data_IF_616069296221
#
_entry.id   IF_616069296221
#
_cell.length_a   1.000
_cell.length_b   1.000
_cell.length_c   1.000
_cell.angle_alpha   90.00
_cell.angle_beta   90.00
_cell.angle_gamma   90.00
#
_symmetry.space_group_name_H-M   'P 1'
#
loop_
_entity.id
_entity.type
_entity.pdbx_description
1 polymer ?
#
# COMPACT_ATOMS: atom_id res chain seq x y z
N UNK A 1 17.25 -12.85 -15.67
CA UNK A 1 17.79 -12.64 -14.47
C UNK A 1 17.09 -13.39 -13.39
N UNK A 2 17.44 -14.21 -12.53
CA UNK A 2 16.89 -14.51 -11.39
C UNK A 2 16.85 -13.27 -10.44
N UNK A 3 15.70 -12.69 -10.21
CA UNK A 3 15.40 -11.89 -9.23
C UNK A 3 15.55 -12.41 -7.91
N UNK A 4 16.21 -11.57 -7.61
CA UNK A 4 16.57 -12.27 -5.71
C UNK A 4 15.51 -13.20 -4.35
N UNK A 5 14.66 -11.83 -4.94
CA UNK A 5 13.44 -12.11 -4.04
C UNK A 5 12.80 -13.08 -4.09
N UNK A 6 12.48 -13.80 -5.28
CA UNK A 6 12.03 -14.99 -6.27
C UNK A 6 12.73 -16.24 -5.28
N UNK A 7 13.30 -16.16 -5.22
CA UNK A 7 14.39 -17.01 -4.44
C UNK A 7 13.93 -17.37 -2.84
N UNK A 8 13.49 -16.02 -2.55
CA UNK A 8 13.48 -15.72 -0.73
C UNK A 8 11.43 -15.81 -0.86
N UNK A 9 10.91 -16.72 -0.81
CA UNK A 9 9.58 -16.73 -0.87
C UNK A 9 8.69 -16.55 0.42
N UNK A 10 9.25 -16.42 1.25
CA UNK A 10 8.84 -16.01 2.82
C UNK A 10 9.20 -15.24 3.23
N UNK A 11 8.49 -13.90 3.79
CA UNK A 11 9.20 -12.63 4.48
C UNK A 11 10.47 -13.32 5.63
N UNK A 12 11.31 -12.34 5.79
CA UNK A 12 12.52 -12.61 6.94
C UNK A 12 12.94 -11.59 7.40
N UNK A 13 12.75 -11.18 8.75
CA UNK A 13 13.58 -9.54 8.97
C UNK A 13 14.68 -9.79 8.50
N UNK A 14 15.31 -10.70 9.02
CA UNK A 14 17.00 -11.11 8.19
C UNK A 14 17.31 -10.50 6.88
N UNK A 15 17.09 -10.33 5.83
CA UNK A 15 16.54 -9.74 4.49
C UNK A 15 16.70 -8.22 4.99
N UNK A 16 16.17 -7.53 5.91
CA UNK A 16 16.62 -6.03 5.83
C UNK A 16 18.00 -5.39 6.21
N UNK A 17 18.05 -4.41 4.95
CA UNK A 17 19.10 -3.69 5.36
C UNK A 17 19.00 -2.49 5.96
N UNK A 18 19.83 -1.66 6.55
CA UNK A 18 19.09 -0.41 7.03
C UNK A 18 20.48 0.91 6.82
N UNK A 19 19.52 1.63 6.19
CA UNK A 19 20.43 3.24 5.76
C UNK A 19 21.51 3.39 6.84
N UNK A 20 22.59 3.71 6.32
CA UNK A 20 23.59 4.38 7.94
C UNK A 20 23.66 5.62 7.51
N UNK A 21 23.63 6.98 8.34
CA UNK A 21 24.68 8.00 8.59
C UNK A 21 25.78 8.06 7.03
N UNK A 22 26.48 7.32 6.88
CA UNK A 22 27.71 7.11 6.22
C UNK A 22 27.40 6.48 4.42
N UNK A 23 25.81 6.65 4.37
CA UNK A 23 25.31 6.28 3.04
C UNK A 23 25.71 4.78 2.67
N UNK A 24 25.84 3.90 3.65
CA UNK A 24 25.97 2.29 3.72
C UNK A 24 24.26 1.80 4.12
N UNK A 25 24.27 0.83 2.89
CA UNK A 25 23.14 -0.28 3.42
C UNK A 25 23.48 -1.24 4.25
N UNK A 26 23.70 -1.52 5.98
CA UNK A 26 23.75 -2.08 6.95
C UNK A 26 23.05 -3.29 6.95
N UNK A 27 23.26 -4.96 6.84
CA UNK A 27 22.89 -5.62 7.13
C UNK A 27 22.27 -5.84 8.38
N UNK A 28 21.29 -7.10 8.32
CA UNK A 28 20.46 -7.33 9.95
C UNK A 28 21.11 -7.93 10.43
N UNK A 29 21.72 -8.92 10.35
CA UNK A 29 22.57 -9.45 11.25
C UNK A 29 24.30 -9.48 11.21
N UNK A 30 25.22 -9.54 12.16
CA UNK A 30 26.49 -9.19 12.11
C UNK A 30 27.26 -10.50 11.58
N UNK A 31 28.63 -9.69 11.11
CA UNK A 31 29.55 -10.75 11.07
C UNK A 31 29.62 -11.87 12.07
N UNK A 32 29.87 -12.97 11.76
CA UNK A 32 30.44 -13.77 12.28
C UNK A 32 31.45 -13.91 12.43
N UNK A 33 32.43 -14.09 13.57
CA UNK A 33 33.67 -14.42 14.18
C UNK A 33 34.09 -15.41 13.08
N UNK A 34 35.18 -14.73 12.21
CA UNK A 34 36.02 -15.87 11.69
C UNK A 34 36.51 -16.80 12.21
N UNK A 35 36.62 -18.03 12.44
CA UNK A 35 37.33 -19.07 12.91
C UNK A 35 38.70 -18.92 12.62
N UNK A 36 39.16 -19.04 11.24
CA UNK A 36 40.62 -18.53 10.89
C UNK A 36 41.17 -17.24 10.75
N UNK A 37 40.48 -15.86 11.33
CA UNK A 37 41.44 -15.19 11.69
C UNK A 37 40.93 -14.33 12.35
N UNK A 38 41.58 -14.64 13.90
CA UNK A 38 40.89 -14.15 14.92
C UNK A 38 41.47 -12.78 14.87
N UNK A 39 41.99 -11.71 13.93
CA UNK A 39 42.71 -10.14 14.28
C UNK A 39 41.27 -9.85 13.35
N UNK A 40 40.13 -10.18 12.39
CA UNK A 40 39.33 -9.36 11.99
C UNK A 40 38.17 -9.57 13.00
N UNK A 41 37.79 -7.80 13.42
CA UNK A 41 36.82 -7.81 14.34
C UNK A 41 35.31 -8.01 13.29
N UNK A 42 34.56 -8.46 14.07
CA UNK A 42 33.18 -8.96 13.34
C UNK A 42 32.40 -7.60 13.15
N UNK A 43 32.06 -6.95 12.16
CA UNK A 43 31.48 -5.70 11.92
C UNK A 43 29.81 -6.19 12.76
N UNK A 44 29.35 -5.30 13.27
CA UNK A 44 27.54 -5.21 13.41
C UNK A 44 26.81 -5.13 12.73
N UNK A 45 25.75 -5.99 12.88
CA UNK A 45 24.27 -5.45 12.16
C UNK A 45 23.50 -4.46 12.52
N UNK A 46 22.38 -4.74 11.88
CA UNK A 46 21.46 -3.13 12.47
C UNK A 46 20.51 -3.60 12.93
N UNK A 47 20.57 -5.37 13.48
CA UNK A 47 18.93 -5.60 14.26
C UNK A 47 18.86 -4.68 15.56
N UNK A 48 19.84 -4.31 16.22
CA UNK A 48 18.96 -3.27 17.53
C UNK A 48 18.74 -2.13 17.37
N UNK A 49 19.51 -1.59 16.30
CA UNK A 49 18.80 -0.17 15.51
C UNK A 49 17.30 -0.36 15.31
N UNK A 50 17.34 -1.55 14.30
CA UNK A 50 15.82 -1.70 13.87
C UNK A 50 14.88 -1.91 14.56
N UNK A 51 15.14 -3.12 15.70
CA UNK A 51 14.60 -3.26 16.71
C UNK A 51 14.24 -1.60 17.59
N UNK A 52 14.93 -1.43 17.71
CA UNK A 52 14.67 0.00 18.83
C UNK A 52 13.56 1.16 17.78
N UNK A 53 13.75 1.20 16.78
CA UNK A 53 13.06 1.99 16.00
C UNK A 53 11.12 1.87 15.89
N UNK A 54 11.57 0.07 15.50
CA UNK A 54 9.89 -0.20 15.72
C UNK A 54 9.30 -0.45 16.87
N UNK A 55 10.20 -0.56 18.07
CA UNK A 55 9.71 -0.75 18.90
C UNK A 55 8.99 0.81 19.61
N UNK A 56 9.99 1.82 19.27
CA UNK A 56 9.58 2.98 19.78
C UNK A 56 8.30 3.76 18.43
N UNK A 57 8.03 2.58 17.03
CA UNK A 57 7.05 2.91 16.26
C UNK A 57 5.65 2.63 17.12
N UNK A 58 5.94 1.09 17.60
CA UNK A 58 4.52 1.22 18.84
C UNK A 58 4.10 1.82 19.76
N UNK A 59 5.04 2.19 20.46
CA UNK A 59 4.88 2.94 21.85
C UNK A 59 4.59 4.26 21.63
N UNK A 60 4.40 5.06 20.12
CA UNK A 60 4.28 6.45 19.87
C UNK A 60 3.02 6.66 20.43
N UNK A 61 2.61 7.66 20.78
CA UNK A 61 1.26 7.97 20.94
C UNK A 61 -0.15 8.38 19.47
N UNK A 62 0.55 8.37 18.56
CA UNK A 62 0.24 8.64 16.81
C UNK A 62 0.99 7.53 16.25
N UNK A 63 0.12 6.20 15.25
CA UNK A 63 0.86 5.36 14.74
C UNK A 63 -0.32 5.85 13.06
N UNK A 64 0.61 5.92 12.16
CA UNK A 64 0.15 6.43 10.65
C UNK A 64 0.76 4.85 9.56
N UNK A 65 0.33 4.21 9.52
CA UNK A 65 0.66 3.35 8.22
C UNK A 65 0.29 3.91 7.10
N UNK A 66 1.39 4.09 5.88
CA UNK A 66 1.54 4.14 4.68
C UNK A 66 1.60 2.96 3.51
N UNK A 67 0.75 1.80 3.30
CA UNK A 67 0.91 0.86 2.41
C UNK A 67 0.82 1.40 1.07
N UNK A 68 1.73 0.90 0.32
CA UNK A 68 2.07 0.94 -1.36
C UNK A 68 1.56 -0.31 -1.93
N UNK A 69 1.97 -0.68 -3.01
CA UNK A 69 1.62 -1.77 -4.09
C UNK A 69 2.30 -3.06 -3.79
N UNK A 70 3.95 -2.80 -3.22
CA UNK A 70 4.87 -3.67 -2.36
C UNK A 70 4.05 -4.11 -1.17
N UNK A 71 3.13 -4.03 -0.91
CA UNK A 71 2.39 -4.62 0.20
C UNK A 71 1.22 -5.79 -0.12
N UNK A 72 0.58 -5.63 -1.28
CA UNK A 72 -0.29 -6.12 -1.91
C UNK A 72 0.99 -7.43 -2.78
N UNK A 73 2.05 -6.95 -2.94
CA UNK A 73 2.93 -8.74 -3.39
C UNK A 73 3.57 -9.64 -2.58
N UNK A 74 2.94 -9.11 -1.33
CA UNK A 74 2.92 -10.14 -0.47
C UNK A 74 2.32 -11.21 -0.52
N UNK A 75 0.43 -10.65 -1.42
CA UNK A 75 -0.49 -11.81 -0.75
C UNK A 75 -0.22 -13.01 -1.90
N UNK A 76 -0.22 -14.21 -1.82
CA UNK A 76 -0.36 -15.21 -3.07
C UNK A 76 -1.60 -15.71 -2.69
N UNK A 77 -2.26 -16.30 -4.03
CA UNK A 77 -2.97 -17.27 -4.56
C UNK A 77 -2.80 -18.59 -4.99
N UNK A 78 -3.22 -19.69 -4.24
CA UNK A 78 -2.60 -20.94 -4.85
C UNK A 78 -3.50 -20.97 -6.24
N UNK A 79 -2.96 -21.19 -7.03
CA UNK A 79 -3.37 -20.86 -8.56
C UNK A 79 -4.03 -19.75 -8.72
N UNK A 80 -4.66 -19.37 -10.01
CA UNK A 80 -5.19 -18.01 -10.72
C UNK A 80 -4.26 -16.43 -10.17
N UNK A 81 -4.52 -15.37 -10.10
CA UNK A 81 -3.90 -13.81 -10.22
C UNK A 81 -3.14 -13.70 -9.27
N UNK A 82 -2.20 -13.26 -9.08
CA UNK A 82 -1.52 -12.13 -7.85
C UNK A 82 -1.55 -11.27 -8.01
N UNK A 83 -1.64 -10.28 -7.17
CA UNK A 83 -1.33 -8.89 -7.06
C UNK A 83 -0.80 -8.46 -8.62
N UNK A 84 -1.13 -7.15 -8.64
CA UNK A 84 -0.58 -7.27 -10.64
C UNK A 84 0.03 -5.51 -10.31
N UNK A 85 1.25 -5.87 -11.04
CA UNK A 85 2.21 -5.23 -11.41
C UNK A 85 1.40 -4.22 -12.87
N UNK A 86 2.04 -3.00 -13.10
CA UNK A 86 2.30 -2.39 -14.36
C UNK A 86 2.13 -3.15 -15.68
N UNK A 87 3.03 -4.00 -15.81
CA UNK A 87 3.34 -4.64 -16.74
C UNK A 87 1.86 -5.84 -17.40
N UNK A 88 2.03 -6.53 -16.37
CA UNK A 88 0.42 -7.40 -15.67
C UNK A 88 -1.26 -6.55 -16.31
N UNK A 89 -1.05 -5.38 -15.81
CA UNK A 89 -2.21 -4.20 -15.92
C UNK A 89 -2.06 -4.23 -18.02
N UNK A 90 -0.94 -4.13 -17.69
CA UNK A 90 -0.84 -3.53 -19.95
C UNK A 90 -0.94 -5.35 -21.07
N UNK A 91 -0.54 -6.18 -20.20
CA UNK A 91 -0.98 -7.27 -21.20
C UNK A 91 -1.86 -7.60 -20.74
N UNK A 92 -3.03 -6.89 -19.44
CA UNK A 92 -4.48 -7.57 -19.66
C UNK A 92 -5.24 -7.14 -20.55
N UNK A 93 -4.66 -5.54 -20.78
CA UNK A 93 -5.78 -4.48 -21.56
C UNK A 93 -5.76 -4.81 -23.03
N UNK A 94 -3.95 -5.36 -23.38
CA UNK A 94 -3.94 -5.64 -24.81
C UNK A 94 -4.63 -6.83 -24.94
N UNK A 95 -4.61 -7.87 -23.99
CA UNK A 95 -5.89 -9.12 -24.24
C UNK A 95 -6.87 -8.85 -24.49
N UNK A 96 -7.56 -7.90 -23.49
CA UNK A 96 -8.87 -7.60 -23.53
C UNK A 96 -9.40 -7.22 -24.76
N UNK A 97 -8.49 -6.54 -25.22
CA UNK A 97 -9.03 -5.68 -26.28
C UNK A 97 -9.08 -6.02 -27.60
N UNK A 98 -7.86 -7.16 -27.32
CA UNK A 98 -7.43 -7.72 -28.87
C UNK A 98 -5.73 -6.79 -29.17
N UNK A 99 -5.08 -7.89 -29.81
CA UNK A 99 -3.75 -6.89 -30.05
C UNK A 99 -3.61 -6.22 -31.08
N UNK A 100 -4.68 -6.09 -32.32
CA UNK A 100 -4.62 -5.56 -33.22
C UNK A 100 -5.48 -3.81 -32.25
N UNK A 101 -6.72 -3.56 -32.35
CA UNK A 101 -7.02 -2.91 -31.85
C UNK A 101 -6.26 -2.00 -30.53
N UNK A 102 -5.69 -3.19 -29.54
CA UNK A 102 -4.64 -2.61 -28.95
C UNK A 102 -3.70 -1.23 -29.74
N UNK A 103 -3.02 -2.06 -30.29
CA UNK A 103 -1.99 -1.41 -31.44
C UNK A 103 -1.97 -0.31 -32.29
N UNK A 104 -3.37 -0.13 -32.47
CA UNK A 104 -3.79 0.83 -33.04
C UNK A 104 -4.26 1.97 -32.68
N UNK A 105 -4.98 2.06 -31.70
CA UNK A 105 -5.41 2.75 -30.34
C UNK A 105 -3.81 3.76 -29.78
N UNK A 106 -2.94 2.91 -29.65
CA UNK A 106 -1.67 3.01 -29.10
C UNK A 106 -0.57 3.99 -30.23
N UNK A 107 -1.17 3.41 -31.20
CA UNK A 107 -0.49 4.24 -32.56
C UNK A 107 -1.08 5.46 -32.90
N UNK A 108 -2.29 5.40 -32.98
CA UNK A 108 -3.24 6.61 -32.76
C UNK A 108 -2.82 7.93 -31.75
N UNK A 109 -2.61 7.29 -30.54
CA UNK A 109 -2.69 8.07 -29.35
C UNK A 109 -0.97 8.65 -29.03
N UNK A 110 -0.15 7.66 -28.78
CA UNK A 110 1.15 7.94 -28.73
C UNK A 110 2.33 7.57 -29.75
N UNK A 111 1.48 7.75 -30.75
CA UNK A 111 2.63 7.65 -32.34
C UNK A 111 3.16 6.43 -32.66
N UNK A 112 3.45 5.37 -31.62
CA UNK A 112 3.67 4.42 -32.08
C UNK A 112 3.29 3.47 -30.87
N UNK A 113 3.94 1.90 -31.32
CA UNK A 113 3.42 1.02 -30.11
C UNK A 113 4.83 0.83 -29.50
N UNK A 114 4.96 1.00 -27.93
CA UNK A 114 6.00 0.82 -27.03
C UNK A 114 6.61 -0.37 -27.57
N UNK A 115 8.14 -0.83 -27.31
CA UNK A 115 8.60 -1.71 -27.18
C UNK A 115 8.17 -2.31 -26.17
N UNK A 116 8.95 -3.88 -25.85
CA UNK A 116 8.85 -4.55 -24.57
C UNK A 116 9.54 -3.91 -23.78
N UNK A 117 8.81 -3.02 -22.59
CA UNK A 117 9.91 -2.61 -21.45
C UNK A 117 9.59 -0.73 -21.14
N UNK A 118 9.24 -0.61 -22.68
CA UNK A 118 8.56 1.28 -22.54
C UNK A 118 7.05 1.45 -22.24
N UNK A 119 6.49 -0.29 -21.53
CA UNK A 119 5.39 -0.18 -21.65
C UNK A 119 4.27 0.81 -20.48
N UNK A 120 3.73 1.72 -20.91
CA UNK A 120 3.52 2.65 -19.52
C UNK A 120 1.64 2.78 -19.55
N UNK A 121 1.48 1.84 -18.81
CA UNK A 121 -0.44 1.82 -19.10
C UNK A 121 -0.76 3.23 -18.66
N UNK A 122 0.06 3.72 -17.65
CA UNK A 122 -0.85 5.08 -16.61
C UNK A 122 -0.56 6.43 -18.23
N UNK A 123 0.75 6.60 -18.54
CA UNK A 123 0.58 7.37 -20.32
C UNK A 123 -0.25 7.23 -21.32
N UNK A 124 -0.66 5.28 -21.24
CA UNK A 124 -1.01 5.57 -22.55
C UNK A 124 -3.19 6.15 -22.03
N UNK A 125 -3.16 5.77 -21.06
CA UNK A 125 -5.12 5.72 -20.42
C UNK A 125 -5.08 7.46 -20.22
N UNK A 126 -3.76 7.83 -19.83
CA UNK A 126 -3.81 9.52 -19.46
C UNK A 126 -4.04 9.74 -21.48
N UNK A 127 -3.19 9.90 -21.88
CA UNK A 127 -3.55 10.51 -23.37
C UNK A 127 -4.83 10.16 -24.51
N UNK A 128 -5.40 8.90 -24.13
CA UNK A 128 -7.13 8.72 -24.38
C UNK A 128 -8.01 9.60 -24.09
N UNK A 129 -8.32 9.46 -22.52
CA UNK A 129 -8.92 10.51 -21.68
C UNK A 129 -8.42 12.08 -22.09
N UNK A 130 -6.90 12.52 -22.07
CA UNK A 130 -7.28 13.81 -22.88
C UNK A 130 -7.65 13.82 -24.33
N UNK A 131 -7.68 12.86 -25.30
CA UNK A 131 -7.94 12.25 -26.49
C UNK A 131 -9.56 12.81 -26.22
N UNK A 132 -10.22 12.00 -25.63
CA UNK A 132 -11.85 12.36 -25.25
C UNK A 132 -12.09 13.29 -24.65
N UNK A 133 -11.53 13.85 -24.22
CA UNK A 133 -12.44 15.45 -23.71
C UNK A 133 -11.46 16.15 -24.75
N UNK A 134 -11.05 15.99 -25.56
CA UNK A 134 -10.53 16.94 -26.34
C UNK A 134 -11.96 16.84 -27.87
N UNK A 135 -11.88 15.85 -28.09
CA UNK A 135 -13.00 14.92 -28.98
C UNK A 135 -14.44 15.20 -28.45
N UNK A 136 -14.98 15.42 -27.46
CA UNK A 136 -16.28 15.84 -26.92
C UNK A 136 -16.49 17.10 -27.04
N UNK A 137 -15.64 18.04 -26.35
CA UNK A 137 -15.93 19.40 -27.06
C UNK A 137 -15.39 20.12 -28.39
N UNK A 138 -15.32 19.09 -29.46
CA UNK A 138 -15.44 19.24 -30.71
C UNK A 138 -16.48 18.65 -31.39
N UNK A 139 -16.90 17.57 -30.49
CA UNK A 139 -18.29 16.96 -31.22
C UNK A 139 -19.27 17.65 -30.91
N UNK A 140 -19.73 18.27 -29.27
CA UNK A 140 -20.65 19.12 -29.24
C UNK A 140 -20.75 20.10 -30.13
N UNK A 141 -19.76 21.19 -30.98
CA UNK A 141 -19.52 22.07 -31.77
C UNK A 141 -19.80 22.05 -33.04
N UNK A 142 -19.97 20.56 -33.66
CA UNK A 142 -20.38 19.95 -34.91
C UNK A 142 -20.90 19.01 -34.88
N UNK A 143 -22.72 18.85 -35.31
CA UNK A 143 -23.24 17.76 -35.55
C UNK A 143 -22.68 17.03 -36.72
N UNK A 144 -21.72 17.64 -37.16
CA UNK A 144 -20.96 16.61 -38.68
C UNK A 144 -19.78 16.34 -38.47
N UNK A 145 -19.44 15.93 -37.01
CA UNK A 145 -18.14 15.75 -36.45
C UNK A 145 -16.89 14.80 -37.21
N UNK A 146 -16.33 15.02 -38.09
CA UNK A 146 -15.95 13.22 -38.49
C UNK A 146 -14.88 12.13 -37.75
N UNK A 147 -14.71 12.91 -36.77
CA UNK A 147 -13.87 12.41 -35.81
C UNK A 147 -14.84 11.21 -34.71
N UNK A 148 -16.19 11.49 -35.03
CA UNK A 148 -16.97 10.64 -33.54
C UNK A 148 -16.81 9.01 -34.09
N UNK A 149 -16.48 8.24 -34.82
CA UNK A 149 -16.14 6.74 -34.77
C UNK A 149 -14.80 6.84 -34.10
N UNK A 150 -13.80 7.34 -34.27
CA UNK A 150 -12.56 7.88 -33.43
C UNK A 150 -13.03 8.23 -31.64
N UNK A 151 -13.69 8.54 -31.30
CA UNK A 151 -14.20 8.54 -30.00
C UNK A 151 -14.75 7.79 -29.28
N UNK A 152 -15.78 7.20 -29.96
CA UNK A 152 -16.50 5.69 -29.65
C UNK A 152 -15.38 5.29 -29.43
N UNK A 153 -14.31 4.71 -30.37
CA UNK A 153 -13.21 4.11 -30.41
C UNK A 153 -12.81 4.04 -28.95
N UNK A 154 -12.08 5.46 -28.70
CA UNK A 154 -11.56 5.35 -27.87
C UNK A 154 -12.32 5.45 -25.99
N UNK A 155 -13.72 5.57 -26.15
CA UNK A 155 -14.07 5.52 -25.14
C UNK A 155 -14.24 3.70 -24.73
N UNK A 156 -14.71 3.24 -25.77
CA UNK A 156 -14.73 1.51 -25.68
C UNK A 156 -13.49 1.29 -25.58
N UNK A 157 -12.51 1.38 -25.54
CA UNK A 157 -11.00 1.20 -25.22
C UNK A 157 -10.82 1.45 -24.06
N UNK A 158 -11.05 2.81 -23.70
CA UNK A 158 -10.78 3.09 -21.81
C UNK A 158 -11.66 2.22 -21.13
N UNK A 159 -12.91 2.23 -21.77
CA UNK A 159 -14.09 1.37 -21.00
C UNK A 159 -13.92 -0.40 -20.72
N UNK A 160 -13.21 -0.96 -21.68
CA UNK A 160 -12.34 -2.33 -21.70
C UNK A 160 -11.19 -2.48 -20.74
N UNK A 161 -10.47 -1.26 -20.78
CA UNK A 161 -9.57 -1.19 -19.67
C UNK A 161 -9.54 -0.94 -18.71
N UNK A 162 -9.82 -0.24 -17.93
CA UNK A 162 -11.06 -0.41 -17.05
C UNK A 162 -11.34 -1.72 -16.78
N UNK A 163 -12.28 -1.81 -16.97
CA UNK A 163 -13.28 -3.25 -16.51
C UNK A 163 -11.81 -4.08 -16.50
N UNK A 164 -10.51 -4.59 -17.34
CA UNK A 164 -10.22 -5.71 -17.12
C UNK A 164 -8.63 -5.35 -16.31
N UNK A 165 -8.32 -4.13 -15.73
CA UNK A 165 -7.52 -3.43 -14.75
C UNK A 165 -8.48 -4.07 -13.13
N UNK A 166 -9.44 -3.24 -13.29
CA UNK A 166 -10.68 -3.79 -12.30
C UNK A 166 -10.62 -5.68 -11.76
N UNK A 167 -10.71 -6.45 -12.43
CA UNK A 167 -10.44 -8.14 -12.54
C UNK A 167 -9.35 -7.99 -12.36
N UNK A 168 -7.89 -7.89 -12.64
CA UNK A 168 -6.62 -7.73 -12.28
C UNK A 168 -6.59 -7.30 -10.91
N UNK A 169 -7.24 -6.50 -10.46
CA UNK A 169 -6.43 -5.72 -9.22
C UNK A 169 -7.84 -6.51 -8.15
N UNK A 170 -8.96 -6.91 -8.43
CA UNK A 170 -9.74 -8.09 -7.87
C UNK A 170 -9.12 -9.00 -7.29
N UNK A 171 -7.86 -9.08 -7.09
CA UNK A 171 -7.44 -10.76 -6.49
C UNK A 171 -7.84 -11.34 -5.75
N UNK A 172 -7.95 -10.60 -4.58
CA UNK A 172 -8.20 -10.99 -2.95
C UNK A 172 -9.50 -12.15 -3.25
N UNK A 173 -8.90 -13.12 -2.58
CA UNK A 173 -10.11 -14.27 -2.51
C UNK A 173 -10.01 -14.45 -1.26
N UNK A 174 -11.08 -15.33 -0.74
CA UNK A 174 -11.30 -16.23 0.45
C UNK A 174 -9.90 -17.18 1.30
N UNK A 175 -8.85 -18.02 0.21
CA UNK A 175 -8.14 -18.64 -0.21
C UNK A 175 -7.44 -17.46 -0.04
N UNK A 176 -7.01 -16.67 -0.44
CA UNK A 176 -5.51 -15.48 -0.48
C UNK A 176 -4.75 -16.24 0.40
N UNK A 177 -3.67 -16.29 0.80
CA UNK A 177 -2.43 -16.18 1.71
C UNK A 177 -2.10 -14.73 2.05
N UNK A 178 -2.18 -14.42 3.29
CA UNK A 178 -1.99 -12.78 3.92
C UNK A 178 -1.56 -13.42 5.28
N UNK A 179 0.09 -13.89 5.08
CA UNK A 179 0.56 -13.85 6.39
C UNK A 179 0.96 -12.88 7.02
N UNK A 180 1.63 -11.99 6.14
CA UNK A 180 2.02 -10.47 6.56
C UNK A 180 1.06 -9.63 7.27
N UNK A 181 0.21 -9.63 6.19
CA UNK A 181 -0.72 -8.83 6.19
C UNK A 181 -1.53 -8.80 8.15
N UNK A 182 -1.67 -9.76 7.90
CA UNK A 182 -2.12 -10.66 9.21
C UNK A 182 -1.36 -10.33 10.47
N UNK A 183 -0.07 -10.77 10.48
CA UNK A 183 1.08 -10.61 10.79
C UNK A 183 1.28 -8.81 11.87
N UNK A 184 1.15 -8.68 10.50
CA UNK A 184 1.14 -6.70 10.92
C UNK A 184 -0.63 -6.50 11.69
N UNK A 185 -1.39 -6.79 11.15
CA UNK A 185 -2.52 -6.00 12.00
C UNK A 185 -2.60 -6.87 13.45
N UNK A 186 -1.57 -7.98 13.88
CA UNK A 186 -2.09 -8.58 14.96
C UNK A 186 -1.34 -8.02 15.75
N UNK A 187 0.04 -7.75 15.78
CA UNK A 187 0.62 -7.01 16.26
C UNK A 187 0.40 -5.64 17.06
N UNK A 188 -0.16 -4.58 16.18
CA UNK A 188 -0.80 -3.45 16.46
C UNK A 188 -1.61 -3.65 17.23
N UNK A 189 -3.16 -4.56 17.00
CA UNK A 189 -4.06 -5.11 17.43
C UNK A 189 -3.90 -5.10 19.43
N UNK A 190 -2.89 -5.08 19.59
CA UNK A 190 -2.10 -5.46 21.15
C UNK A 190 -1.76 -4.06 21.72
N UNK A 191 -2.25 -2.71 21.01
CA UNK A 191 -1.46 -1.68 21.12
C UNK A 191 -3.28 -1.07 21.96
N UNK A 192 -2.57 -0.69 22.96
CA UNK A 192 -4.06 -0.22 24.12
C UNK A 192 -5.15 0.90 23.61
N UNK A 193 -6.22 0.44 23.64
CA UNK A 193 -7.64 1.19 23.29
C UNK A 193 -7.67 2.56 23.79
N UNK A 194 -6.87 2.84 24.63
CA UNK A 194 -6.86 4.29 25.19
C UNK A 194 -6.07 5.15 24.60
N UNK A 195 -5.24 4.91 23.59
CA UNK A 195 -4.33 5.50 22.60
C UNK A 195 -5.09 5.97 21.55
N UNK A 196 -5.21 6.86 20.84
CA UNK A 196 -5.50 7.02 19.25
C UNK A 196 -5.55 5.38 18.81
N UNK A 197 -6.51 5.64 17.75
CA UNK A 197 -6.26 4.74 17.12
C UNK A 197 -5.33 4.52 15.41
N UNK A 198 -4.86 3.03 15.56
CA UNK A 198 -3.86 3.21 14.12
C UNK A 198 -4.76 3.48 13.00
N UNK A 199 -3.75 4.73 12.29
CA UNK A 199 -4.43 4.68 11.13
C UNK A 199 -3.86 4.30 9.83
N UNK A 200 -4.60 3.28 9.31
CA UNK A 200 -4.21 2.44 7.80
C UNK A 200 -4.41 3.50 6.63
N UNK A 201 -3.58 4.12 6.17
CA UNK A 201 -3.55 4.24 5.24
C UNK A 201 -3.16 3.64 3.45
N UNK A 202 -3.67 3.30 2.87
CA UNK A 202 -3.09 2.42 1.40
C UNK A 202 -3.64 3.01 0.12
N UNK A 203 -2.64 3.20 -0.88
CA UNK A 203 -2.93 3.48 -2.23
C UNK A 203 -3.24 1.88 -2.97
N UNK A 204 -3.75 0.82 -2.13
CA UNK A 204 -3.98 -0.13 -3.13
C UNK A 204 -5.38 -0.36 -3.02
N UNK A 205 -5.78 -0.98 -3.98
CA UNK A 205 -7.33 -0.72 -4.44
C UNK A 205 -8.35 -2.48 -4.00
N UNK A 206 -7.32 -3.58 -3.64
CA UNK A 206 -7.15 -4.61 -3.92
C UNK A 206 -7.71 -4.77 -2.09
N UNK A 207 -8.34 -6.47 -1.68
CA UNK A 207 -8.76 -6.57 -0.15
C UNK A 207 -7.58 -7.00 0.56
N UNK A 208 -6.98 -6.85 0.38
CA UNK A 208 -5.69 -7.78 1.69
C UNK A 208 -6.11 -7.32 3.20
N UNK A 209 -5.90 -6.09 3.46
CA UNK A 209 -6.38 -5.86 4.50
C UNK A 209 -7.15 -5.80 5.56
N UNK A 210 -8.36 -6.05 5.01
CA UNK A 210 -9.97 -5.92 5.06
C UNK A 210 -10.08 -7.64 4.93
N UNK A 211 -9.23 -8.59 4.27
CA UNK A 211 -9.88 -9.95 4.36
C UNK A 211 -8.60 -10.62 5.55
N UNK A 212 -7.61 -10.37 5.63
CA UNK A 212 -6.58 -10.35 6.63
C UNK A 212 -6.91 -9.61 8.05
N UNK A 213 -8.12 -8.86 7.93
CA UNK A 213 -8.95 -8.18 9.28
C UNK A 213 -9.93 -8.91 10.17
N UNK A 214 -10.78 -9.07 8.61
CA UNK A 214 -11.96 -9.99 8.72
C UNK A 214 -10.99 -11.62 9.07
N UNK A 215 -10.15 -12.03 9.04
CA UNK A 215 -9.60 -13.56 9.68
C UNK A 215 -9.18 -13.32 11.08
N UNK A 216 -8.68 -12.24 11.31
CA UNK A 216 -8.27 -12.13 12.65
C UNK A 216 -9.58 -11.76 13.56
N UNK A 217 -10.58 -11.01 13.33
CA UNK A 217 -11.60 -10.57 14.15
C UNK A 217 -11.03 -8.81 14.33
N UNK A 218 -10.15 -8.42 13.79
CA UNK A 218 -10.08 -6.93 13.79
C UNK A 218 -11.23 -5.96 13.26
N UNK A 219 -11.27 -5.24 13.70
CA UNK A 219 -12.40 -4.06 13.22
C UNK A 219 -11.84 -3.12 12.57
N UNK A 220 -12.14 -2.81 11.07
CA UNK A 220 -12.05 -1.49 10.59
C UNK A 220 -12.85 -0.21 10.52
N UNK A 221 -12.24 0.70 11.03
CA UNK A 221 -13.22 2.09 10.83
C UNK A 221 -12.66 2.50 9.58
N UNK A 222 -13.88 2.54 8.41
CA UNK A 222 -13.25 2.54 7.16
C UNK A 222 -14.06 3.62 6.40
N UNK A 223 -14.89 4.55 7.34
CA UNK A 223 -16.01 5.30 7.16
C UNK A 223 -17.27 4.65 6.24
N UNK A 224 -17.52 3.82 6.10
CA UNK A 224 -18.83 3.15 5.98
C UNK A 224 -19.54 2.73 7.28
N UNK A 225 -20.88 2.74 7.05
CA UNK A 225 -21.93 2.74 7.75
C UNK A 225 -22.03 0.96 8.31
N UNK A 226 -22.15 0.63 9.59
CA UNK A 226 -22.19 -0.77 10.42
C UNK A 226 -24.22 -1.09 9.68
N UNK A 227 -24.86 -0.54 9.05
CA UNK A 227 -25.79 -1.10 8.38
C UNK A 227 -25.72 -2.35 7.19
N UNK A 228 -26.89 -2.93 6.52
CA UNK A 228 -27.03 -4.27 5.82
C UNK A 228 -26.76 -3.36 4.66
N UNK A 229 -26.83 -2.30 4.11
CA UNK A 229 -26.42 -1.62 2.97
C UNK A 229 -25.92 -0.78 3.64
N UNK A 230 -23.95 -0.46 3.82
CA UNK A 230 -22.75 -0.24 3.78
C UNK A 230 -22.99 0.94 2.80
N UNK A 231 -23.41 2.67 3.74
CA UNK A 231 -23.01 3.26 3.08
C UNK A 231 -21.96 4.64 3.50
N UNK A 232 -21.01 5.13 2.57
CA UNK A 232 -19.81 6.15 2.62
C UNK A 232 -19.92 7.16 3.48
N UNK A 233 -19.59 7.34 4.61
CA UNK A 233 -20.08 9.18 5.02
C UNK A 233 -19.02 9.48 5.89
N UNK A 234 -18.44 10.49 5.57
CA UNK A 234 -17.16 10.79 6.60
C UNK A 234 -17.17 10.78 8.07
N UNK A 235 -18.16 11.14 8.04
CA UNK A 235 -18.65 11.24 9.97
C UNK A 235 -18.40 9.74 10.66
N UNK A 236 -18.48 8.88 9.46
CA UNK A 236 -18.67 7.16 10.25
C UNK A 236 -17.09 7.16 10.48
N UNK A 237 -16.27 8.04 10.39
CA UNK A 237 -14.56 8.24 10.97
C UNK A 237 -14.72 8.54 12.55
N UNK A 238 -15.31 9.45 12.84
CA UNK A 238 -15.72 9.98 14.20
C UNK A 238 -16.18 8.58 15.00
N UNK A 239 -16.70 7.94 14.74
CA UNK A 239 -17.44 7.05 15.09
C UNK A 239 -16.41 5.93 15.67
N UNK A 240 -16.24 5.54 16.96
CA UNK A 240 -15.95 4.18 17.72
C UNK A 240 -16.62 3.06 18.31
N UNK A 241 -15.95 2.27 18.72
CA UNK A 241 -16.44 1.00 19.01
C UNK A 241 -16.32 0.96 20.68
N UNK A 242 -17.04 0.70 21.05
CA UNK A 242 -17.06 0.61 23.06
C UNK A 242 -18.09 -0.83 22.79
N UNK A 243 -17.65 -1.51 24.26
CA UNK A 243 -18.51 -2.61 24.64
C UNK A 243 -19.24 -1.70 25.75
N UNK A 244 -19.92 -1.97 26.25
CA UNK A 244 -20.95 -1.76 27.35
C UNK A 244 -21.47 -2.98 28.32
N UNK A 245 -21.06 -3.13 29.63
CA UNK A 245 -21.06 -4.42 30.18
C UNK A 245 -22.86 -3.90 30.93
N UNK A 246 -23.74 -4.59 30.33
CA UNK A 246 -25.03 -4.56 31.15
C UNK A 246 -25.22 -4.10 32.76
N UNK A 247 -24.62 -4.15 33.36
CA UNK A 247 -24.39 -3.79 34.73
C UNK A 247 -23.73 -2.36 35.13
N UNK A 248 -23.05 -1.73 34.22
CA UNK A 248 -21.96 -0.50 34.24
C UNK A 248 -22.43 0.63 33.41
N UNK A 249 -22.41 1.25 33.75
CA UNK A 249 -22.57 2.60 32.77
C UNK A 249 -21.39 3.08 31.49
N UNK A 250 -19.82 2.55 32.68
CA UNK A 250 -18.39 3.16 31.81
C UNK A 250 -18.73 2.21 30.07
N UNK A 251 -18.16 3.04 29.45
CA UNK A 251 -17.83 2.06 28.04
C UNK A 251 -16.60 1.91 28.11
N UNK A 252 -15.92 0.58 27.91
CA UNK A 252 -14.88 0.40 27.53
C UNK A 252 -14.17 0.24 26.15
N UNK A 253 -13.33 0.89 25.29
CA UNK A 253 -13.06 0.81 24.13
C UNK A 253 -12.58 -0.73 23.70
N UNK A 254 -13.03 -0.38 22.64
CA UNK A 254 -13.16 -2.63 22.11
C UNK A 254 -11.36 -2.19 21.47
N UNK A 255 -10.63 -3.56 21.62
CA UNK A 255 -8.90 -3.70 21.61
C UNK A 255 -9.38 -4.15 19.98
N UNK A 256 -8.15 -4.03 19.38
CA UNK A 256 -7.86 -4.27 18.05
C UNK A 256 -9.22 -3.92 16.78
N UNK A 257 -9.29 -2.36 17.00
CA UNK A 257 -9.65 -1.57 16.44
C UNK A 257 -8.72 -0.71 15.33
N UNK A 258 -8.85 -0.22 14.10
CA UNK A 258 -7.83 0.61 13.14
C UNK A 258 -9.03 1.53 12.29
N UNK A 259 -8.52 2.60 11.68
CA UNK A 259 -8.87 3.48 10.56
C UNK A 259 -8.50 2.62 9.55
N UNK A 260 -9.30 2.77 8.59
CA UNK A 260 -8.82 2.30 7.44
C UNK A 260 -8.71 3.51 6.41
N UNK A 261 -8.22 3.83 5.30
CA UNK A 261 -8.44 4.94 4.45
C UNK A 261 -7.74 4.51 3.21
N UNK A 262 -8.70 4.27 2.03
CA UNK A 262 -8.32 4.06 0.62
C UNK A 262 -8.20 4.96 -0.19
N UNK A 263 -6.95 5.44 -0.63
CA UNK A 263 -6.86 7.32 -0.97
C UNK A 263 -7.38 7.23 -2.47
N UNK A 264 -7.09 5.90 -3.05
CA UNK A 264 -7.42 5.45 -4.31
C UNK A 264 -8.49 4.64 -4.92
N UNK A 265 -9.33 4.65 -3.89
CA UNK A 265 -10.50 3.94 -3.98
C UNK A 265 -10.24 2.21 -3.65
N UNK A 266 -11.45 0.92 -3.69
CA UNK A 266 -11.52 -0.16 -3.59
C UNK A 266 -11.83 -0.55 -4.61
N UNK A 267 -11.55 -2.16 -4.83
CA UNK A 267 -12.49 -2.58 -5.53
C UNK A 267 -14.13 -2.99 -5.64
N UNK A 268 -14.08 -3.37 -3.70
CA UNK A 268 -15.96 -3.27 -3.86
C UNK A 268 -16.27 -1.78 -2.92
N UNK A 269 -16.19 -0.39 -3.88
CA UNK A 269 -16.89 0.30 -3.95
C UNK A 269 -17.67 0.82 -5.08
N UNK A 270 -19.01 1.00 -4.98
CA UNK A 270 -19.65 1.39 -6.04
C UNK A 270 -20.48 2.51 -5.44
N UNK A 271 -20.30 3.85 -6.89
CA UNK A 271 -21.26 4.78 -6.35
C UNK A 271 -22.83 4.92 -7.44
N UNK A 272 -23.85 4.50 -6.77
CA UNK A 272 -24.41 4.52 -7.39
C UNK A 272 -25.67 6.33 -7.54
N UNK A 273 -26.21 6.01 -8.52
CA UNK A 273 -26.89 6.99 -9.34
C UNK A 273 -27.64 8.46 -8.44
N UNK A 274 -27.60 7.80 -7.68
CA UNK A 274 -27.79 8.98 -6.01
C UNK A 274 -26.84 9.57 -5.53
N UNK A 275 -25.62 9.63 -5.71
CA UNK A 275 -24.10 9.53 -5.89
C UNK A 275 -23.70 9.22 -4.52
N UNK A 276 -24.62 8.40 -3.92
CA UNK A 276 -24.02 7.49 -2.73
C UNK A 276 -23.20 6.43 -3.18
N UNK A 277 -22.07 6.62 -2.24
CA UNK A 277 -21.17 5.41 -2.21
C UNK A 277 -21.72 4.26 -1.41
N UNK A 278 -21.25 2.91 -2.02
CA UNK A 278 -21.78 1.75 -1.00
C UNK A 278 -20.80 0.62 -1.33
N UNK A 279 -20.81 -0.18 -0.06
CA UNK A 279 -20.07 -1.57 -0.44
C UNK A 279 -20.66 -2.20 -1.36
N UNK A 280 -20.21 -2.90 -2.34
CA UNK A 280 -20.61 -3.97 -2.97
C UNK A 280 -19.48 -4.61 -3.92
N UNK A 281 -19.48 -6.21 -3.73
CA UNK A 281 -18.66 -7.02 -4.54
C UNK A 281 -19.32 -7.33 -5.99
N UNK A 282 -20.62 -7.16 -6.35
CA UNK A 282 -21.76 -7.05 -7.63
C UNK A 282 -20.89 -6.46 -8.89
N UNK A 283 -20.34 -7.27 -9.94
CA UNK A 283 -20.01 -6.58 -11.12
C UNK A 283 -20.85 -5.30 -11.54
N UNK A 284 -19.81 -4.46 -11.69
CA UNK A 284 -20.49 -2.72 -12.00
C UNK A 284 -21.59 -2.90 -13.09
N UNK A 285 -22.58 -1.87 -13.13
CA UNK A 285 -23.93 -1.95 -13.66
C UNK A 285 -23.63 -0.77 -13.92
N UNK A 286 -24.87 -0.28 -14.72
CA UNK A 286 -25.33 1.64 -15.28
C UNK A 286 -25.47 1.97 -13.93
N UNK A 287 -26.17 1.38 -13.02
CA UNK A 287 -26.87 2.50 -11.49
C UNK A 287 -25.54 2.23 -10.79
N UNK A 288 -24.64 1.78 -10.62
CA UNK A 288 -23.35 1.24 -9.81
C UNK A 288 -21.80 1.56 -10.36
N UNK A 289 -21.50 2.36 -10.54
CA UNK A 289 -20.93 2.50 -11.20
C UNK A 289 -19.21 2.33 -10.35
N UNK A 290 -18.30 1.70 -10.35
CA UNK A 290 -16.74 1.27 -9.77
C UNK A 290 -15.99 2.97 -9.41
N UNK A 291 -15.91 2.98 -8.22
CA UNK A 291 -15.21 4.02 -7.60
C UNK A 291 -13.75 3.69 -7.15
N UNK A 292 -13.20 3.73 -7.93
CA UNK A 292 -11.55 3.58 -7.87
C UNK A 292 -10.69 4.50 -8.98
N UNK A 293 -9.78 5.21 -8.22
CA UNK A 293 -8.71 6.46 -9.18
C UNK A 293 -8.05 5.44 -9.83
N UNK A 294 -8.37 5.27 -11.15
CA UNK A 294 -7.44 4.06 -12.52
C UNK A 294 -5.91 5.13 -12.19
N UNK A 295 -4.78 4.04 -13.28
CA UNK A 295 -3.60 4.52 -13.37
C UNK A 295 -3.52 5.41 -14.81
N UNK A 296 -3.60 6.66 -14.19
CA UNK A 296 -3.61 8.05 -15.20
C UNK A 296 -3.09 8.79 -14.50
N UNK A 297 -2.87 10.58 -15.24
CA UNK A 297 -2.40 11.92 -14.80
C UNK A 297 -3.52 12.08 -13.87
N UNK A 298 -4.61 12.02 -14.55
CA UNK A 298 -6.03 13.01 -14.19
C UNK A 298 -6.40 12.28 -13.25
N UNK A 299 -5.83 11.33 -12.24
CA UNK A 299 -5.96 11.17 -11.00
C UNK A 299 -6.05 11.91 -9.99
N UNK A 300 -5.06 13.66 -10.47
CA UNK A 300 -5.13 13.84 -9.41
C UNK A 300 -6.34 15.10 -9.24
N UNK A 301 -7.15 15.03 -10.48
CA UNK A 301 -8.45 15.94 -10.44
C UNK A 301 -9.38 14.74 -9.62
N UNK A 302 -9.71 13.61 -9.92
CA UNK A 302 -10.46 12.69 -9.39
C UNK A 302 -10.50 12.70 -7.44
N UNK A 303 -8.87 12.88 -7.45
CA UNK A 303 -8.37 12.86 -5.76
C UNK A 303 -9.48 13.91 -5.44
N UNK A 304 -9.94 15.02 -5.82
CA UNK A 304 -10.70 16.07 -5.24
C UNK A 304 -12.18 15.82 -4.75
N UNK A 305 -12.63 14.73 -5.42
CA UNK A 305 -13.60 14.42 -5.18
C UNK A 305 -14.39 13.28 -4.09
N UNK A 306 -15.60 13.33 -3.38
CA UNK A 306 -15.70 12.48 -2.51
C UNK A 306 -15.82 11.01 -3.01
N UNK A 307 -15.09 10.36 -2.33
CA UNK A 307 -14.68 9.91 -0.70
C UNK A 307 -13.13 10.22 -0.64
N UNK A 308 -12.70 10.46 -2.13
CA UNK A 308 -11.43 10.71 -1.84
C UNK A 308 -10.73 12.18 -1.10
N UNK A 309 -10.95 12.79 -1.12
CA UNK A 309 -10.69 14.16 -0.90
C UNK A 309 -11.27 14.15 1.12
N UNK A 310 -11.77 13.24 1.66
CA UNK A 310 -12.04 13.09 2.83
C UNK A 310 -10.55 11.79 3.32
N UNK A 311 -10.17 11.23 2.77
CA UNK A 311 -9.24 10.04 3.07
C UNK A 311 -7.47 10.94 2.92
N UNK A 312 -7.91 11.96 2.29
CA UNK A 312 -6.48 12.75 1.59
C UNK A 312 -6.54 13.97 2.73
N UNK A 313 -7.78 14.22 3.12
CA UNK A 313 -7.49 15.30 4.51
C UNK A 313 -7.66 14.82 5.67
N UNK A 314 -8.11 13.58 5.91
CA UNK A 314 -7.64 12.69 6.84
C UNK A 314 -6.50 12.53 7.00
N UNK A 315 -5.15 11.62 5.98
CA UNK A 315 -3.96 11.92 6.11
C UNK A 315 -3.10 13.24 6.14
N UNK A 316 -3.22 14.33 5.30
CA UNK A 316 -2.65 15.40 6.07
C UNK A 316 -3.04 15.99 7.37
N UNK A 317 -4.00 15.52 8.03
CA UNK A 317 -4.10 16.07 9.42
C UNK A 317 -3.52 14.67 10.17
N UNK A 318 -3.38 13.44 10.27
CA UNK A 318 -2.95 12.83 10.98
C UNK A 318 -1.27 12.49 10.62
N UNK A 319 -0.72 13.79 9.82
CA UNK A 319 0.57 13.76 9.95
C UNK A 319 1.17 14.95 10.67
N UNK A 320 0.26 15.95 10.90
CA UNK A 320 0.44 17.15 11.57
C UNK A 320 0.26 16.74 13.05
N UNK A 321 0.23 15.37 13.42
CA UNK A 321 -0.39 15.39 14.91
C UNK A 321 0.97 15.08 15.68
N UNK A 322 1.39 15.52 17.02
CA UNK A 322 2.96 15.27 17.67
C UNK A 322 2.63 14.21 17.89
N UNK A 323 3.83 13.87 18.30
CA UNK A 323 4.47 11.91 18.41
C UNK A 323 3.65 11.04 17.83
N UNK A 324 3.96 11.62 16.33
CA UNK A 324 3.53 10.76 15.01
C UNK A 324 4.93 9.83 14.55
N UNK A 325 4.62 8.59 14.92
CA UNK A 325 5.42 7.85 14.04
C UNK A 325 4.54 7.54 12.88
N UNK A 326 5.16 7.86 11.35
CA UNK A 326 5.05 7.32 9.95
C UNK A 326 5.11 5.98 9.59
N UNK A 327 5.28 5.07 9.36
CA UNK A 327 5.48 3.23 8.93
C UNK A 327 5.11 3.78 7.34
N UNK A 328 5.99 3.61 6.76
CA UNK A 328 5.70 4.03 4.78
C UNK A 328 6.08 2.38 4.07
N UNK A 329 5.13 1.43 3.68
CA UNK A 329 5.97 -0.01 3.34
C UNK A 329 5.41 -0.11 1.64
N UNK A 330 6.21 -0.39 1.00
CA UNK A 330 5.90 -0.69 -0.53
C UNK A 330 5.44 0.64 -1.34
N UNK A 331 5.43 1.66 -0.82
CA UNK A 331 5.33 2.62 -1.69
C UNK A 331 6.46 3.68 -2.42
N UNK A 332 6.26 3.94 -3.63
CA UNK A 332 7.51 4.13 -4.01
C UNK A 332 7.55 5.32 -4.66
N UNK A 333 7.21 6.08 -3.44
CA UNK A 333 7.20 7.85 -3.77
C UNK A 333 6.76 8.27 -5.52
N UNK A 334 5.96 7.60 -6.07
CA UNK A 334 5.55 7.82 -7.32
C UNK A 334 4.61 9.13 -7.66
N UNK A 335 3.71 9.07 -6.60
CA UNK A 335 2.47 9.72 -6.39
C UNK A 335 3.01 11.16 -5.74
N UNK A 336 2.62 11.90 -6.82
CA UNK A 336 3.46 13.64 -5.66
C UNK A 336 1.99 13.92 -5.00
N UNK A 337 0.90 13.61 -5.05
CA UNK A 337 -0.41 14.26 -4.61
C UNK A 337 -0.16 13.44 -2.60
N UNK A 338 0.38 12.31 -2.78
CA UNK A 338 0.61 11.57 -1.65
C UNK A 338 2.08 12.30 -1.13
N UNK A 339 3.11 12.04 -1.83
CA UNK A 339 4.37 12.32 -1.57
C UNK A 339 4.67 13.76 -1.06
N UNK A 340 3.79 14.71 -1.45
CA UNK A 340 4.28 15.86 -1.30
C UNK A 340 4.10 16.00 -0.12
N UNK A 341 2.68 16.12 0.52
CA UNK A 341 2.26 16.18 2.45
C UNK A 341 3.29 15.32 2.79
N UNK A 342 3.69 14.30 2.54
CA UNK A 342 4.89 13.56 3.74
C UNK A 342 5.87 14.22 3.82
N UNK A 343 6.75 14.78 2.82
CA UNK A 343 7.54 15.75 2.65
C UNK A 343 7.82 17.26 3.88
N UNK A 344 6.43 17.40 3.42
CA UNK A 344 6.15 18.74 3.80
C UNK A 344 6.15 18.64 5.56
N UNK A 345 5.63 17.44 6.05
CA UNK A 345 5.07 16.71 7.48
C UNK A 345 6.78 16.71 7.75
N UNK A 346 8.03 16.04 7.01
CA UNK A 346 9.23 15.84 7.59
C UNK A 346 10.15 17.17 7.88
N UNK A 347 9.31 18.08 6.90
CA UNK A 347 10.19 19.12 7.27
C UNK A 347 9.22 20.58 8.34
N UNK A 348 7.89 20.56 8.38
CA UNK A 348 7.66 20.82 9.86
C UNK A 348 6.96 20.56 10.98
N UNK A 349 7.22 19.02 11.17
CA UNK A 349 7.08 18.23 12.30
C UNK A 349 8.07 17.64 12.91
N UNK A 350 8.67 18.44 13.61
CA UNK A 350 10.22 18.16 14.52
C UNK A 350 9.69 16.40 15.36
N UNK A 351 8.08 16.43 15.58
CA UNK A 351 8.28 14.96 16.58
C UNK A 351 7.81 13.51 15.21
N UNK A 352 7.57 14.16 14.24
CA UNK A 352 7.31 12.43 13.39
C UNK A 352 8.51 12.10 13.13
N UNK A 353 8.14 11.06 13.67
CA UNK A 353 9.51 9.64 13.14
C UNK A 353 8.93 9.08 11.94
N UNK A 354 9.88 8.72 11.15
CA UNK A 354 9.61 7.85 10.19
C UNK A 354 10.61 6.45 9.80
N UNK A 355 9.48 5.66 9.61
CA UNK A 355 10.21 4.32 9.35
C UNK A 355 9.76 4.07 7.44
N UNK A 356 10.88 4.16 7.08
CA UNK A 356 10.32 3.78 5.11
C UNK A 356 11.11 2.29 5.16
N UNK A 357 10.26 1.24 4.62
CA UNK A 357 10.82 0.33 4.10
C UNK A 357 10.52 0.08 2.44
N UNK A 358 11.36 -0.10 1.74
CA UNK A 358 10.81 -0.44 0.21
C UNK A 358 12.52 -1.35 -0.41
N UNK A 359 11.81 -2.33 -1.17
CA UNK A 359 12.37 -3.32 -2.08
C UNK A 359 13.48 -2.15 -3.09
N UNK A 360 13.11 -1.19 -3.21
CA UNK A 360 13.96 -0.72 -4.86
C UNK A 360 15.02 0.25 -4.55
N UNK A 361 15.29 0.11 -3.31
CA UNK A 361 16.37 0.92 -2.81
C UNK A 361 17.39 0.40 -3.16
N UNK A 362 18.08 -0.76 -3.14
CA UNK A 362 19.23 -2.18 -3.38
C UNK A 362 18.97 -2.80 -4.74
N UNK A 363 19.36 -2.45 -5.36
CA UNK A 363 19.39 -3.01 -7.29
C UNK A 363 19.96 -4.49 -6.39
N UNK A 364 19.00 -5.54 -7.27
CA UNK A 364 18.54 -7.14 -6.68
C UNK A 364 20.21 -7.61 -6.91
N UNK A 365 20.41 -7.86 -7.85
CA UNK A 365 21.98 -7.80 -8.15
C UNK A 365 22.99 -7.89 -6.89
N UNK A 366 23.03 -6.68 -6.03
CA UNK A 366 24.29 -6.48 -5.24
C UNK A 366 23.53 -6.92 -4.24
N UNK A 367 22.29 -8.32 -3.70
CA UNK A 367 21.76 -8.54 -3.03
C UNK A 367 22.42 -10.24 -2.22
N UNK A 368 22.37 -10.74 -3.55
CA UNK A 368 23.20 -12.19 -3.89
C UNK A 368 24.52 -12.10 -3.23
N UNK A 369 24.82 -10.79 -3.09
CA UNK A 369 26.10 -10.94 -2.18
C UNK A 369 25.96 -11.22 -0.76
N UNK A 370 25.74 -12.59 -0.27
CA UNK A 370 25.09 -12.46 1.46
C UNK A 370 26.69 -12.18 2.20
N UNK A 371 27.47 -12.44 2.01
CA UNK A 371 28.91 -11.55 2.56
C UNK A 371 29.32 -10.59 2.55
N UNK A 372 28.43 -9.64 1.64
CA UNK A 372 28.53 -8.43 1.89
C UNK A 372 27.79 -7.89 3.05
N UNK A 373 28.55 -7.30 4.21
CA UNK A 373 27.83 -6.82 5.50
C UNK A 373 27.54 -5.29 5.25
N UNK A 374 27.90 -4.90 4.29
CA UNK A 374 27.48 -3.16 3.96
C UNK A 374 27.89 -2.80 2.46
N UNK A 375 26.24 -2.26 1.67
CA UNK A 375 26.24 -2.19 0.14
C UNK A 375 26.25 -0.25 0.50
N UNK A 376 26.80 0.02 -0.66
CA UNK A 376 27.06 1.66 -0.90
C UNK A 376 25.70 1.94 -1.36
N UNK A 377 25.27 3.19 -0.86
CA UNK A 377 23.90 3.54 -1.56
C UNK A 377 24.33 4.64 -2.51
N UNK A 378 23.38 3.65 -3.60
CA UNK A 378 23.26 4.46 -4.77
C UNK A 378 21.78 5.03 -4.99
N UNK A 379 22.18 6.83 -5.28
CA UNK A 379 20.45 7.28 -5.84
C UNK A 379 20.42 7.25 -6.82
N UNK A 380 21.22 7.08 -8.12
CA UNK A 380 20.68 6.65 -8.89
C UNK A 380 19.70 6.25 -9.89
N UNK A 381 18.78 6.71 -10.09
CA UNK A 381 17.47 6.15 -10.28
C UNK A 381 16.72 5.99 -9.53
N UNK A 382 16.72 6.51 -8.15
CA UNK A 382 15.93 6.73 -6.79
C UNK A 382 15.08 7.83 -7.33
N UNK A 383 14.00 8.00 -7.23
CA UNK A 383 12.82 9.05 -7.05
C UNK A 383 12.76 10.31 -6.60
N UNK A 384 12.65 11.67 -7.02
CA UNK A 384 13.68 12.71 -5.74
C UNK A 384 13.04 12.90 -4.26
N UNK A 385 11.37 12.54 -4.44
CA UNK A 385 11.22 12.37 -2.23
C UNK A 385 12.10 11.09 -2.08
N UNK A 386 12.32 10.18 -2.14
CA UNK A 386 13.56 9.07 -1.96
C UNK A 386 14.74 9.36 -2.08
N UNK A 387 15.13 9.90 -3.12
CA UNK A 387 16.89 10.49 -2.57
C UNK A 387 16.60 11.82 -1.63
N UNK A 388 15.48 12.72 -1.90
CA UNK A 388 15.81 13.81 -0.35
C UNK A 388 15.94 13.29 1.03
N UNK A 389 15.04 12.35 1.03
CA UNK A 389 14.66 11.32 2.24
C UNK A 389 16.04 10.74 2.93
N UNK A 390 16.37 10.07 1.80
CA UNK A 390 17.85 9.31 2.09
C UNK A 390 18.99 10.38 2.27
N UNK A 391 19.12 11.27 2.11
CA UNK A 391 19.67 12.45 2.33
C UNK A 391 19.77 13.20 3.36
N UNK A 392 18.89 13.14 4.16
CA UNK A 392 18.61 13.61 5.45
C UNK A 392 18.84 12.75 6.44
N UNK A 393 19.11 11.38 6.17
CA UNK A 393 19.94 10.17 6.88
C UNK A 393 21.24 10.61 7.42
N UNK A 394 21.49 10.52 5.79
CA UNK A 394 23.48 10.75 5.14
C UNK A 394 23.74 12.23 6.30
N UNK A 395 22.75 13.54 6.51
CA UNK A 395 22.80 14.71 7.05
C UNK A 395 22.83 14.59 9.07
N UNK A 396 22.64 13.35 9.30
CA UNK A 396 22.54 12.66 10.47
C UNK A 396 20.78 13.37 11.20
N UNK A 397 19.45 13.09 10.51
CA UNK A 397 18.63 13.58 10.47
C UNK A 397 18.13 11.78 11.47
N UNK A 398 18.18 11.74 12.82
CA UNK A 398 17.58 10.46 13.56
C UNK A 398 16.06 10.07 14.20
N UNK A 399 15.27 11.16 13.02
CA UNK A 399 14.15 10.80 13.12
C UNK A 399 13.24 9.67 12.37
N UNK A 400 14.53 9.60 11.08
CA UNK A 400 14.09 8.73 9.57
C UNK A 400 14.94 7.31 9.85
N UNK A 401 13.94 6.16 9.60
CA UNK A 401 14.70 4.95 9.83
C UNK A 401 14.37 4.10 8.13
N UNK A 402 14.99 4.51 7.44
CA UNK A 402 15.44 3.82 5.83
C UNK A 402 15.93 2.48 5.86
N UNK A 403 15.44 1.58 5.63
CA UNK A 403 14.90 0.01 5.16
C UNK A 403 15.50 -0.13 3.65
N UNK A 404 16.29 -1.18 3.15
CA UNK A 404 16.10 -1.82 1.95
C UNK A 404 14.86 -3.23 2.58
N UNK A 405 14.00 -3.96 2.13
CA UNK A 405 13.71 -4.78 2.07
C UNK A 405 11.99 -4.89 1.81
N UNK A 406 11.22 -5.99 1.94
CA UNK A 406 9.75 -5.86 1.14
C UNK A 406 8.68 -5.93 2.77
N UNK A 407 7.69 -5.53 2.48
CA UNK A 407 6.50 -5.81 3.21
C UNK A 407 6.07 -6.65 4.22
N UNK A 408 6.57 -8.01 4.01
CA UNK A 408 6.36 -9.73 4.62
C UNK A 408 7.79 -8.97 5.48
N UNK A 409 8.86 -8.83 5.14
CA UNK A 409 9.89 -8.56 5.96
C UNK A 409 10.03 -7.58 7.00
N UNK A 410 9.69 -6.36 6.78
CA UNK A 410 9.22 -5.68 7.77
C UNK A 410 8.17 -6.54 8.85
N UNK A 411 7.20 -6.78 8.37
CA UNK A 411 6.04 -7.59 9.11
C UNK A 411 6.44 -8.48 9.72
N UNK A 412 7.52 -8.97 9.65
CA UNK A 412 8.18 -10.18 10.64
C UNK A 412 9.07 -9.08 11.25
N UNK A 413 9.78 -8.87 10.63
CA UNK A 413 10.99 -7.68 12.10
C UNK A 413 10.08 -7.10 12.97
N UNK A 414 8.68 -6.63 12.98
CA UNK A 414 8.12 -5.99 14.18
C UNK A 414 8.07 -6.82 15.31
N UNK A 415 8.44 -5.58 16.79
CA UNK A 415 8.22 -6.26 17.74
C UNK A 415 6.50 -7.00 17.87
N UNK A 416 6.19 -7.57 18.89
CA UNK A 416 5.36 -7.88 19.50
C UNK A 416 5.18 -7.54 20.94
N UNK A 417 4.21 -6.10 21.14
CA UNK A 417 3.97 -6.11 21.93
C UNK A 417 3.57 -6.59 23.89
N UNK A 418 4.89 -6.85 24.46
CA UNK A 418 4.47 -7.62 25.53
C UNK A 418 3.27 -7.50 26.71
N UNK A 419 2.63 -7.99 27.44
CA UNK A 419 1.43 -8.28 27.82
C UNK A 419 -0.03 -8.33 26.88
N UNK A 420 -0.91 -9.70 27.28
CA UNK A 420 -1.86 -9.69 26.60
C UNK A 420 -3.55 -9.73 27.86
N UNK A 421 -4.29 -9.07 26.90
CA UNK A 421 -5.53 -9.35 27.69
C UNK A 421 -5.81 -10.72 27.85
N UNK A 422 -6.93 -11.53 28.86
CA UNK A 422 -6.93 -12.93 28.96
C UNK A 422 -7.92 -13.16 27.68
N UNK A 423 -8.58 -11.98 27.11
CA UNK A 423 -9.16 -12.45 25.92
C UNK A 423 -8.16 -12.64 24.63
N UNK A 424 -6.91 -11.85 24.28
CA UNK A 424 -5.93 -12.09 23.27
C UNK A 424 -5.44 -13.60 23.89
N UNK A 425 -5.33 -13.82 24.97
CA UNK A 425 -4.61 -15.14 25.09
C UNK A 425 -5.41 -16.42 24.95
N UNK A 426 -6.73 -16.02 25.41
CA UNK A 426 -7.92 -17.17 25.18
C UNK A 426 -8.12 -17.44 23.37
N UNK A 427 -8.26 -16.07 22.70
CA UNK A 427 -7.73 -16.12 20.99
C UNK A 427 -6.68 -16.95 20.33
N UNK A 428 -5.34 -16.48 20.91
CA UNK A 428 -4.30 -17.24 20.81
C UNK A 428 -4.60 -18.76 20.48
N UNK A 429 -4.89 -19.02 21.95
CA UNK A 429 -5.26 -20.69 22.28
C UNK A 429 -6.29 -21.07 21.42
N UNK A 430 -7.20 -20.62 21.15
CA UNK A 430 -8.00 -21.65 20.16
C UNK A 430 -8.18 -20.92 18.52
N UNK A 431 -6.98 -20.12 18.40
CA UNK A 431 -6.62 -20.51 16.63
C UNK A 431 -5.54 -21.88 16.78
N UNK A 432 -4.34 -22.11 17.99
CA UNK A 432 -3.37 -23.21 18.24
C UNK A 432 -4.35 -24.19 17.75
N UNK A 433 -5.51 -24.23 18.36
CA UNK A 433 -6.25 -25.53 18.72
C UNK A 433 -6.96 -25.64 17.46
N UNK A 434 -7.09 -24.44 16.56
CA UNK A 434 -8.01 -24.85 15.12
C UNK A 434 -6.50 -25.12 13.93
N UNK A 435 -5.58 -25.39 14.37
CA UNK A 435 -4.47 -25.33 13.31
C UNK A 435 -4.18 -26.85 13.41
N UNK A 436 -4.27 -27.34 14.96
CA UNK A 436 -4.11 -28.64 15.10
C UNK A 436 -4.62 -29.32 14.99
N UNK A 437 -5.85 -29.04 15.09
CA UNK A 437 -6.94 -30.08 14.20
C UNK A 437 -7.62 -30.18 13.10
N UNK A 438 -6.46 -29.28 11.75
CA UNK A 438 -6.31 -29.39 10.86
C UNK A 438 -5.40 -30.25 9.98
N UNK A 439 -4.71 -30.60 10.40
CA UNK A 439 -3.71 -32.06 10.27
C UNK A 439 -4.21 -32.80 10.68
#
# INVERSE_FOLDING_TARGET
MKNFWDGEPVGKKELLRLLTRDGKWLRWEGEKEDPNDPSKKPKAGCKDQVEEALLAALHSTNVVVLLGSGASFSAKNEGGPNAPGMWHLWEAVKNGCGEAAFNDIAKSVIGHVPADGEDNIEALLSLCKMSIELLEVRAEKDAAFPDRARLEQLKDFVATAEREILAQVGFVRSDTELPAHTGFLRKFARRSPEKPRVKLFTTNYDLCIETAGLRLGVVLIDGFSHSAEQRFNRDHFDHDIVRRAASSTKADYLDGVFHLYKLHGSVDWRRRSDEVVIRSVEDPGEDRMPVLIYPRSSKYQEAFESPYLDMFAALQAALREPDTTLIVSGFGFADDHISAPIWSAIETNLSLRLVLCDRGFVEQHKLFDEDAQEIDLDLSGQRPYQSKIARLVQQGDTRITILNGRFEDLADALPIISGKTDRQLLQDRLENLREDDGT
#
